data_IF_100764917530
#
_entry.id   IF_100764917530
#
_cell.length_a   1.000
_cell.length_b   1.000
_cell.length_c   1.000
_cell.angle_alpha   90.00
_cell.angle_beta   90.00
_cell.angle_gamma   90.00
#
_symmetry.space_group_name_H-M   'P 1'
#
loop_
_entity.id
_entity.type
_entity.pdbx_description
1 polymer ?
#
# COMPACT_ATOMS: atom_id res chain seq x y z
N UNK A 1 35.61 1.57 -11.24
CA UNK A 1 34.02 2.20 -11.18
C UNK A 1 33.39 0.99 -10.25
N UNK A 2 33.02 1.26 -9.11
CA UNK A 2 31.90 0.46 -8.81
C UNK A 2 30.38 0.27 -8.79
N UNK A 3 29.90 -0.17 -9.42
CA UNK A 3 28.28 0.02 -10.15
C UNK A 3 27.55 -0.80 -9.33
N UNK A 4 28.14 -1.29 -8.69
CA UNK A 4 27.18 -2.48 -7.46
C UNK A 4 26.40 -1.59 -6.78
N UNK A 5 25.14 -1.90 -6.60
CA UNK A 5 24.54 -1.70 -4.82
C UNK A 5 24.96 -2.71 -3.90
N UNK A 6 24.99 -1.68 -2.96
CA UNK A 6 25.50 -2.33 -1.66
C UNK A 6 24.84 -3.80 -1.22
N UNK A 7 25.24 -4.85 -1.34
CA UNK A 7 24.25 -6.00 -0.24
C UNK A 7 23.50 -5.65 0.73
N UNK A 8 24.07 -5.14 1.33
CA UNK A 8 23.52 -5.06 3.09
C UNK A 8 21.59 -4.06 2.74
N UNK A 9 21.98 -2.99 1.46
CA UNK A 9 20.82 -2.47 1.43
C UNK A 9 19.57 -3.20 0.80
N UNK A 10 20.31 -4.07 -0.62
CA UNK A 10 19.12 -4.83 -0.95
C UNK A 10 18.73 -5.76 -0.14
N UNK A 11 19.48 -6.34 1.07
CA UNK A 11 18.70 -7.28 1.36
C UNK A 11 17.85 -6.46 2.77
N UNK A 12 17.94 -4.97 3.39
CA UNK A 12 16.95 -4.22 3.57
C UNK A 12 15.78 -3.89 2.63
N UNK A 13 15.91 -3.30 2.02
CA UNK A 13 14.83 -2.93 0.77
C UNK A 13 13.92 -4.37 0.55
N UNK A 14 14.43 -5.61 0.41
CA UNK A 14 13.96 -6.77 0.09
C UNK A 14 12.82 -7.09 1.34
N UNK A 15 13.27 -6.94 2.54
CA UNK A 15 12.48 -7.18 3.64
C UNK A 15 11.92 -6.10 4.03
N UNK A 16 11.67 -4.97 3.52
CA UNK A 16 11.09 -3.89 3.60
C UNK A 16 9.45 -3.81 2.51
N UNK A 17 10.02 -4.27 1.91
CA UNK A 17 9.13 -4.47 0.94
C UNK A 17 8.08 -5.60 1.02
N UNK A 18 8.68 -6.86 1.32
CA UNK A 18 8.04 -8.21 1.96
C UNK A 18 6.93 -7.75 2.96
N UNK A 19 7.52 -6.99 4.37
CA UNK A 19 6.86 -6.47 5.58
C UNK A 19 5.59 -5.54 4.67
N UNK A 20 5.95 -4.59 4.18
CA UNK A 20 4.88 -3.74 3.13
C UNK A 20 3.63 -4.67 2.65
N UNK A 21 3.93 -5.84 1.76
CA UNK A 21 3.62 -6.76 1.19
C UNK A 21 2.87 -7.88 2.01
N UNK A 22 2.61 -7.99 3.07
CA UNK A 22 1.98 -9.03 4.29
C UNK A 22 1.33 -8.04 5.03
N UNK A 23 1.64 -6.68 5.43
CA UNK A 23 0.44 -6.22 6.22
C UNK A 23 -1.03 -5.76 4.60
N UNK A 24 -0.26 -5.38 4.00
CA UNK A 24 -1.27 -5.05 3.19
C UNK A 24 -2.11 -6.22 2.68
N UNK A 25 -1.18 -7.84 2.18
CA UNK A 25 -2.03 -9.14 1.85
C UNK A 25 -3.41 -9.05 3.58
N UNK A 26 -2.59 -9.07 4.59
CA UNK A 26 -3.32 -9.40 6.05
C UNK A 26 -4.62 -8.01 6.04
N UNK A 27 -4.88 -7.18 6.22
CA UNK A 27 -5.88 -5.91 5.57
C UNK A 27 -6.64 -6.09 4.79
N UNK A 28 -6.25 -7.00 3.58
CA UNK A 28 -7.58 -7.28 2.87
C UNK A 28 -8.14 -8.92 3.28
N UNK A 29 -7.30 -9.63 3.49
CA UNK A 29 -7.69 -10.89 3.67
C UNK A 29 -8.68 -10.54 5.40
N UNK A 30 -8.47 -9.94 6.62
CA UNK A 30 -9.32 -9.35 7.28
C UNK A 30 -10.51 -8.45 7.02
N UNK A 31 -10.62 -7.99 5.96
CA UNK A 31 -11.64 -7.02 5.28
C UNK A 31 -12.66 -7.95 4.95
N UNK A 32 -12.21 -8.89 3.86
CA UNK A 32 -13.12 -10.01 3.07
C UNK A 32 -13.80 -10.54 4.12
N UNK A 33 -13.18 -11.06 5.17
CA UNK A 33 -13.59 -12.47 6.50
C UNK A 33 -14.53 -11.53 6.90
N UNK A 34 -14.36 -10.30 7.19
CA UNK A 34 -15.27 -9.48 8.58
C UNK A 34 -16.76 -9.32 7.47
N UNK A 35 -16.63 -8.93 6.22
CA UNK A 35 -17.46 -8.52 5.29
C UNK A 35 -18.62 -10.26 5.03
N UNK A 36 -17.75 -10.96 4.49
CA UNK A 36 -18.12 -12.57 4.70
C UNK A 36 -19.30 -12.68 5.84
N UNK A 37 -18.09 -12.74 7.13
CA UNK A 37 -19.26 -13.32 8.21
C UNK A 37 -20.47 -12.27 8.09
N UNK A 38 -20.43 -11.15 7.94
CA UNK A 38 -21.89 -10.37 7.83
C UNK A 38 -22.80 -10.61 7.20
N UNK A 39 -22.14 -10.96 5.95
CA UNK A 39 -23.37 -11.41 4.87
C UNK A 39 -23.79 -12.50 5.27
N UNK A 40 -22.57 -13.92 5.34
CA UNK A 40 -23.10 -15.12 6.00
C UNK A 40 -24.39 -15.20 6.94
N UNK A 41 -23.99 -14.44 8.07
CA UNK A 41 -25.03 -13.76 9.24
C UNK A 41 -26.72 -13.35 8.81
N UNK A 42 -26.45 -12.46 7.88
CA UNK A 42 -27.37 -11.80 7.06
C UNK A 42 -28.30 -12.96 6.36
N UNK A 43 -27.84 -13.38 5.72
CA UNK A 43 -28.01 -14.85 4.75
C UNK A 43 -28.86 -15.63 5.20
N UNK A 44 -28.37 -16.11 6.67
CA UNK A 44 -29.10 -17.07 7.10
C UNK A 44 -30.40 -16.68 8.17
N UNK A 45 -30.10 -15.38 8.59
CA UNK A 45 -31.41 -14.87 9.55
C UNK A 45 -32.52 -14.47 8.76
N UNK A 46 -32.46 -13.99 7.08
CA UNK A 46 -33.44 -13.74 6.17
C UNK A 46 -33.54 -14.99 5.24
N UNK A 47 -33.12 -16.20 5.15
CA UNK A 47 -33.03 -17.44 4.45
C UNK A 47 -32.39 -16.70 2.99
N UNK A 48 -32.20 -15.69 2.87
CA UNK A 48 -31.44 -15.15 1.31
C UNK A 48 -30.11 -15.88 0.86
N UNK A 49 -29.53 -17.06 1.50
CA UNK A 49 -28.34 -17.21 1.30
C UNK A 49 -28.14 -17.69 0.00
N UNK A 50 -27.07 -17.62 -1.63
CA UNK A 50 -25.57 -16.70 -0.80
C UNK A 50 -25.96 -15.29 -1.06
N UNK A 51 -26.97 -14.47 -0.89
CA UNK A 51 -27.23 -13.10 -2.04
C UNK A 51 -26.31 -11.96 -1.12
N UNK A 52 -26.79 -11.25 -0.01
CA UNK A 52 -25.89 -10.92 1.11
C UNK A 52 -24.53 -10.73 1.21
N UNK A 53 -23.98 -11.95 0.86
CA UNK A 53 -22.69 -12.78 1.26
C UNK A 53 -21.77 -11.99 -0.32
N UNK A 54 -22.51 -12.33 -1.34
CA UNK A 54 -21.84 -12.43 -2.25
C UNK A 54 -21.79 -10.81 -2.67
N UNK A 55 -22.67 -9.70 -2.45
CA UNK A 55 -23.18 -8.67 -2.28
C UNK A 55 -22.06 -7.86 -1.85
N UNK A 56 -21.79 -8.15 -0.48
CA UNK A 56 -21.31 -7.74 0.82
C UNK A 56 -19.48 -7.54 0.19
N UNK A 57 -19.39 -9.04 0.24
CA UNK A 57 -17.87 -9.69 -0.69
C UNK A 57 -17.28 -8.77 -2.05
N UNK A 58 -18.16 -8.68 -2.90
CA UNK A 58 -18.08 -7.74 -3.91
C UNK A 58 -17.94 -6.46 -3.54
N UNK A 59 -18.61 -5.75 -2.65
CA UNK A 59 -18.69 -4.19 -2.53
C UNK A 59 -17.50 -4.05 -1.78
N UNK A 60 -16.84 -5.05 -0.64
CA UNK A 60 -15.52 -5.23 0.25
C UNK A 60 -14.20 -5.57 -0.69
N UNK A 61 -14.47 -6.29 -2.01
CA UNK A 61 -13.40 -6.20 -2.81
C UNK A 61 -13.27 -4.81 -3.97
N UNK A 62 -14.31 -4.08 -4.19
CA UNK A 62 -14.18 -2.92 -4.91
C UNK A 62 -13.92 -1.72 -3.49
N UNK A 63 -13.94 -1.87 -2.53
CA UNK A 63 -13.63 -0.51 -1.51
C UNK A 63 -12.03 -0.73 -1.21
N UNK A 64 -11.75 -2.17 -1.36
CA UNK A 64 -10.21 -2.41 -1.32
C UNK A 64 -9.02 -1.89 -2.76
N UNK A 65 -9.91 -2.17 -3.63
CA UNK A 65 -9.29 -2.09 -4.83
C UNK A 65 -9.24 -0.17 -5.19
N UNK A 66 -10.56 0.27 -4.38
CA UNK A 66 -10.13 2.11 -4.71
C UNK A 66 -9.24 2.61 -3.73
N UNK A 67 -8.97 1.64 -2.35
CA UNK A 67 -8.53 2.02 -1.64
C UNK A 67 -6.85 2.10 -1.61
N UNK A 68 -6.74 0.75 -2.63
CA UNK A 68 -5.01 1.03 -2.99
C UNK A 68 -4.99 2.02 -4.54
N UNK A 69 -5.67 1.92 -4.97
CA UNK A 69 -5.60 2.66 -5.99
C UNK A 69 -5.24 4.54 -5.60
N UNK A 70 -6.07 5.20 -4.75
CA UNK A 70 -5.72 5.84 -3.88
C UNK A 70 -4.65 5.90 -2.96
N UNK A 71 -3.92 4.86 -2.57
CA UNK A 71 -3.45 4.95 -1.57
C UNK A 71 -1.73 4.98 -2.74
N UNK A 72 -2.07 4.54 -3.69
CA UNK A 72 -0.43 4.78 -4.64
C UNK A 72 -0.41 6.61 -5.06
N UNK A 73 -1.43 6.73 -5.19
CA UNK A 73 -1.37 8.36 -5.40
C UNK A 73 -0.86 9.57 -4.49
N UNK A 74 -1.36 9.01 -3.43
CA UNK A 74 -0.71 9.42 -1.74
C UNK A 74 1.19 8.91 -2.29
N UNK A 75 0.75 7.73 -1.89
CA UNK A 75 3.17 7.68 -1.89
C UNK A 75 3.55 8.18 -3.17
N UNK A 76 3.18 8.47 -4.70
CA UNK A 76 3.53 8.86 -5.66
C UNK A 76 3.77 10.44 -5.30
N UNK A 77 3.50 11.54 -4.60
CA UNK A 77 3.44 12.38 -4.11
C UNK A 77 4.41 13.01 -3.09
N UNK A 78 4.19 12.21 -2.16
CA UNK A 78 5.27 12.02 -1.07
C UNK A 78 6.71 11.70 -1.62
N UNK A 79 6.79 10.48 -2.60
CA UNK A 79 8.16 10.26 -3.01
C UNK A 79 8.40 11.83 -4.17
N UNK A 80 7.61 12.47 -4.88
CA UNK A 80 8.32 13.56 -5.37
C UNK A 80 8.26 14.88 -4.58
N UNK A 81 7.68 14.99 -3.20
CA UNK A 81 7.97 15.73 -2.19
C UNK A 81 9.85 15.47 -1.47
N UNK A 82 9.57 14.45 -1.67
CA UNK A 82 11.03 13.63 -1.10
C UNK A 82 12.19 14.22 -2.33
N UNK A 83 11.91 13.70 -3.22
CA UNK A 83 13.02 13.94 -4.48
C UNK A 83 13.09 16.02 -4.94
N UNK A 84 12.11 16.66 -4.25
CA UNK A 84 12.27 17.81 -4.37
C UNK A 84 12.92 18.26 -3.36
N UNK A 85 12.76 17.80 -2.17
CA UNK A 85 13.80 18.08 -1.05
C UNK A 85 15.53 17.88 -1.09
N UNK A 86 15.03 16.90 -1.63
CA UNK A 86 17.15 16.12 -2.16
C UNK A 86 17.40 17.06 -3.04
N UNK A 87 16.99 17.72 -4.36
CA UNK A 87 17.45 18.35 -5.20
C UNK A 87 17.84 19.90 -4.60
N UNK A 88 17.16 20.28 -3.67
CA UNK A 88 17.37 21.47 -2.89
C UNK A 88 18.65 21.49 -2.42
N UNK A 89 18.92 20.21 -1.66
CA UNK A 89 20.00 19.81 -0.58
C UNK A 89 21.17 20.07 -1.33
N UNK A 90 21.29 19.49 -2.40
CA UNK A 90 22.39 19.29 -3.25
C UNK A 90 23.06 20.81 -3.57
N UNK A 91 22.35 21.73 -4.35
CA UNK A 91 22.37 23.05 -4.74
C UNK A 91 23.26 23.77 -3.47
N UNK A 92 22.99 23.67 -2.09
CA UNK A 92 23.34 24.57 -0.75
C UNK A 92 24.69 24.52 -1.09
N UNK A 93 25.52 23.24 -1.04
CA UNK A 93 27.07 22.59 -1.14
C UNK A 93 27.54 23.52 -2.24
N UNK A 94 26.88 23.68 -3.56
CA UNK A 94 27.58 24.26 -4.85
C UNK A 94 27.63 25.84 -4.57
N UNK A 95 26.63 26.01 -4.18
CA UNK A 95 26.65 27.55 -3.60
C UNK A 95 27.86 28.20 -2.60
N UNK A 96 28.51 27.58 -1.50
CA UNK A 96 29.44 27.76 -0.37
C UNK A 96 30.90 27.72 -1.23
N UNK A 97 31.52 26.88 -2.25
CA UNK A 97 32.58 26.48 -2.65
C UNK A 97 32.84 28.10 -3.80
N UNK A 98 31.93 28.84 -4.41
CA UNK A 98 32.53 29.46 -4.65
C UNK A 98 32.51 31.19 -4.49
N UNK A 99 33.05 31.47 -3.12
CA UNK A 99 33.17 32.53 -2.45
C UNK A 99 34.68 32.77 -2.02
#
# INVERSE_FOLDING_TARGET
>A
MKLLPDPERIRRVSASASDQGLGQGTEIAIGLLVFFGIGAGLDWLLGTTPVFMIALTIFCAIGQFVRVWYGYDARMRDLEAERARGATAHQHTGREGRA
#
